data_IF_207809544974
#
_entry.id   IF_207809544974
#
_cell.length_a   1.000
_cell.length_b   1.000
_cell.length_c   1.000
_cell.angle_alpha   90.00
_cell.angle_beta   90.00
_cell.angle_gamma   90.00
#
_symmetry.space_group_name_H-M   'P 1'
#
loop_
_entity.id
_entity.type
_entity.pdbx_description
1 polymer ?
#
# COMPACT_ATOMS: atom_id res chain seq x y z
N UNK A 1 -6.73 -9.36 -35.56
CA UNK A 1 -6.52 -10.79 -34.28
C UNK A 1 -5.40 -11.06 -33.23
N UNK A 2 -4.85 -9.78 -32.55
CA UNK A 2 -3.93 -9.62 -31.84
C UNK A 2 -3.56 -8.26 -31.16
N UNK A 3 -3.61 -8.19 -29.48
CA UNK A 3 -3.30 -8.75 -28.26
C UNK A 3 -4.10 -8.36 -27.59
N UNK A 4 -4.74 -9.00 -26.55
CA UNK A 4 -5.15 -8.55 -25.05
C UNK A 4 -4.63 -7.18 -25.12
N UNK A 5 -5.42 -6.22 -24.56
CA UNK A 5 -5.08 -4.74 -24.55
C UNK A 5 -4.75 -5.56 -22.52
N UNK A 6 -3.44 -5.28 -22.00
CA UNK A 6 -3.04 -5.37 -20.93
C UNK A 6 -3.59 -4.63 -19.77
N UNK A 7 -4.82 -5.06 -19.17
CA UNK A 7 -5.16 -4.43 -18.20
C UNK A 7 -4.51 -3.60 -17.29
N UNK A 8 -4.24 -2.12 -17.43
CA UNK A 8 -3.72 -1.49 -16.20
C UNK A 8 -4.34 -1.66 -15.37
N UNK A 9 -3.77 -1.80 -13.72
CA UNK A 9 -4.21 -1.81 -12.90
C UNK A 9 -3.80 0.17 -11.85
N UNK A 10 -4.98 0.23 -11.51
CA UNK A 10 -4.77 1.54 -10.55
C UNK A 10 -4.51 1.59 -9.08
N UNK A 11 -4.10 2.27 -8.28
CA UNK A 11 -3.98 1.70 -6.67
C UNK A 11 -4.12 2.95 -6.22
N UNK A 12 -4.62 3.22 -4.87
CA UNK A 12 -4.34 5.02 -4.43
C UNK A 12 -3.95 4.25 -2.76
N UNK A 13 -2.83 5.05 -2.82
CA UNK A 13 -1.99 4.82 -1.57
C UNK A 13 -1.73 5.81 -0.72
N UNK A 14 -1.01 5.70 0.58
CA UNK A 14 0.16 6.46 1.48
C UNK A 14 0.80 6.13 1.30
N UNK A 15 2.52 6.81 0.88
CA UNK A 15 3.32 7.15 0.62
C UNK A 15 3.99 7.87 1.14
N UNK A 16 5.06 7.99 1.95
CA UNK A 16 5.99 9.11 2.40
C UNK A 16 6.16 10.05 1.11
N UNK A 17 6.86 11.17 1.65
CA UNK A 17 7.24 12.33 0.95
C UNK A 17 9.03 11.85 0.62
N UNK A 18 8.91 11.92 -0.96
CA UNK A 18 10.38 11.40 -1.63
C UNK A 18 11.56 12.39 -0.98
N UNK A 19 11.57 13.82 -0.11
CA UNK A 19 12.13 14.17 1.05
C UNK A 19 12.07 13.61 2.79
N UNK A 20 11.24 12.81 2.45
CA UNK A 20 11.14 11.98 4.26
C UNK A 20 12.21 11.01 4.50
N UNK A 21 12.91 10.94 5.11
CA UNK A 21 13.66 10.05 5.42
C UNK A 21 13.30 8.45 5.22
N UNK A 22 11.95 7.98 5.90
CA UNK A 22 11.02 7.05 5.87
C UNK A 22 11.14 6.25 4.37
N UNK A 23 10.99 7.60 2.99
CA UNK A 23 10.71 6.64 1.80
C UNK A 23 12.25 6.17 1.63
N UNK A 24 13.59 6.51 1.55
CA UNK A 24 15.04 6.56 1.34
C UNK A 24 15.23 5.33 1.95
N UNK A 25 15.10 5.40 3.37
CA UNK A 25 15.18 4.15 3.61
C UNK A 25 14.27 2.82 3.75
N UNK A 26 12.63 3.29 3.93
CA UNK A 26 12.16 1.89 3.66
C UNK A 26 11.97 1.28 2.03
N UNK A 27 12.29 2.14 1.22
CA UNK A 27 12.66 1.75 -0.14
C UNK A 27 13.72 0.98 -0.61
N UNK A 28 15.38 1.47 0.53
CA UNK A 28 16.33 0.51 0.08
C UNK A 28 15.62 -1.12 1.01
N UNK A 29 14.81 -0.79 2.08
CA UNK A 29 14.80 -2.04 2.91
C UNK A 29 14.06 -3.02 1.69
N UNK A 30 13.13 -2.36 0.87
CA UNK A 30 12.55 -3.24 0.26
C UNK A 30 13.45 -3.66 -1.01
N UNK A 31 14.58 -2.51 -1.40
CA UNK A 31 14.70 -3.12 -2.27
C UNK A 31 14.61 -2.39 -4.17
N UNK A 32 13.61 -1.50 -3.91
CA UNK A 32 13.38 -1.00 -4.80
C UNK A 32 12.77 0.02 -4.70
N UNK A 33 12.56 1.49 -5.28
CA UNK A 33 12.09 2.63 -5.11
C UNK A 33 10.80 2.97 -6.04
N UNK A 34 10.11 2.89 -6.05
CA UNK A 34 8.32 3.02 -6.61
C UNK A 34 8.04 4.55 -6.99
N UNK A 35 8.99 5.15 -6.96
CA UNK A 35 8.65 6.68 -7.30
C UNK A 35 9.66 6.68 -8.55
N UNK A 36 10.78 5.87 -8.65
CA UNK A 36 11.77 6.50 -9.66
C UNK A 36 11.78 4.50 -10.55
N UNK A 37 11.36 4.22 -9.84
CA UNK A 37 11.47 2.35 -10.39
C UNK A 37 12.77 2.12 -10.61
N UNK A 38 13.45 2.36 -9.92
CA UNK A 38 14.94 1.70 -9.28
C UNK A 38 14.88 0.59 -8.64
N UNK A 39 15.84 -0.14 -8.92
CA UNK A 39 16.13 -1.29 -7.92
C UNK A 39 17.79 -0.59 -7.11
N UNK A 40 17.57 -0.86 -5.76
CA UNK A 40 18.18 -0.26 -4.50
C UNK A 40 18.84 -1.37 -4.05
N UNK A 41 19.85 -1.55 -4.02
CA UNK A 41 20.72 -2.29 -2.75
C UNK A 41 20.54 -2.59 -1.45
N UNK A 42 19.87 -3.46 -0.79
CA UNK A 42 19.20 -3.52 0.16
C UNK A 42 20.70 -4.04 1.26
N UNK A 43 20.37 -3.34 2.49
CA UNK A 43 21.35 -3.87 3.59
C UNK A 43 21.84 -5.06 3.85
N UNK A 44 22.84 -5.72 3.83
CA UNK A 44 23.06 -6.88 4.07
C UNK A 44 22.63 -7.68 5.19
N UNK A 45 22.16 -9.00 5.48
CA UNK A 45 21.93 -9.44 7.00
C UNK A 45 22.19 -11.04 6.66
N UNK A 46 22.96 -11.37 7.61
CA UNK A 46 23.88 -12.31 7.72
C UNK A 46 22.70 -13.68 8.12
N UNK A 47 22.62 -14.82 7.39
CA UNK A 47 21.61 -15.30 7.97
C UNK A 47 20.33 -15.44 7.33
N UNK A 48 20.41 -14.85 6.50
CA UNK A 48 19.18 -14.22 5.87
C UNK A 48 19.00 -13.82 4.64
N UNK A 49 18.04 -14.03 3.68
CA UNK A 49 18.35 -13.62 1.92
C UNK A 49 16.89 -12.08 2.49
N UNK A 50 17.17 -10.95 2.66
CA UNK A 50 16.24 -10.38 2.47
C UNK A 50 15.34 -10.36 1.41
N UNK A 51 16.31 -10.07 -0.08
CA UNK A 51 15.28 -10.30 -1.25
C UNK A 51 14.39 -11.07 -1.40
N UNK A 52 14.79 -12.29 -0.47
CA UNK A 52 13.66 -13.27 -0.81
C UNK A 52 12.42 -13.18 0.28
N UNK A 53 12.97 -12.22 1.51
CA UNK A 53 11.95 -11.68 2.77
C UNK A 53 11.22 -10.82 2.19
N UNK A 54 11.46 -9.80 1.08
CA UNK A 54 10.90 -8.66 0.74
C UNK A 54 10.61 -9.41 -0.49
N UNK A 55 10.33 -9.74 -1.32
CA UNK A 55 10.31 -9.67 -2.21
C UNK A 55 8.55 -9.65 -2.49
N UNK A 56 7.33 -10.13 -1.74
CA UNK A 56 5.83 -9.82 -2.07
C UNK A 56 5.55 -8.41 -1.47
N UNK A 57 6.42 -7.73 -0.64
CA UNK A 57 5.89 -6.05 -1.01
C UNK A 57 6.64 -5.17 -1.79
N UNK A 58 7.75 -5.53 -1.85
CA UNK A 58 9.03 -5.00 -3.00
C UNK A 58 7.88 -4.59 -4.27
N UNK A 59 7.40 -5.87 -5.16
CA UNK A 59 6.57 -5.25 -5.98
C UNK A 59 5.65 -4.06 -6.34
N UNK A 60 4.71 -3.66 -4.83
CA UNK A 60 4.46 -2.69 -4.70
C UNK A 60 4.97 -1.27 -4.62
N UNK A 61 6.23 -1.72 -3.43
CA UNK A 61 7.01 -0.26 -2.92
C UNK A 61 6.45 -0.14 -1.65
N UNK A 62 7.20 1.02 -1.17
CA UNK A 62 7.00 1.33 0.63
C UNK A 62 5.48 2.29 0.39
N UNK A 63 4.57 1.74 0.57
CA UNK A 63 3.42 2.18 1.00
C UNK A 63 2.16 1.79 1.77
N UNK A 64 1.27 1.82 2.36
CA UNK A 64 0.10 1.59 2.56
C UNK A 64 -0.85 1.73 2.12
N UNK A 65 -2.11 0.77 1.73
CA UNK A 65 -3.32 0.86 0.87
C UNK A 65 -4.45 1.91 1.74
N UNK A 66 -4.65 2.50 0.54
CA UNK A 66 -5.99 3.30 0.56
C UNK A 66 -6.85 2.39 0.13
N UNK A 67 -6.60 2.80 -1.28
CA UNK A 67 -7.71 1.95 -2.41
C UNK A 67 -6.94 0.82 -2.77
N UNK A 68 -7.11 -0.58 -2.66
CA UNK A 68 -6.79 -1.75 -3.47
C UNK A 68 -6.81 -1.46 -4.70
N UNK A 69 -5.58 -2.09 -5.36
CA UNK A 69 -5.31 -2.15 -6.66
C UNK A 69 -6.84 -2.84 -7.36
N UNK A 70 -7.06 -2.16 -8.41
CA UNK A 70 -8.32 -2.42 -9.34
C UNK A 70 -7.39 -2.29 -10.83
N UNK A 71 -8.37 -3.10 -11.59
CA UNK A 71 -8.53 -2.68 -12.78
C UNK A 71 -9.65 -1.29 -13.32
N UNK A 72 -9.20 -0.82 -14.59
CA UNK A 72 -10.00 0.09 -15.00
C UNK A 72 -11.43 -0.27 -15.74
N UNK A 73 -12.65 0.85 -15.49
CA UNK A 73 -13.39 0.44 -16.14
C UNK A 73 -13.65 1.76 -17.14
N UNK A 74 -13.02 3.24 -16.49
CA UNK A 74 -13.49 4.01 -17.33
C UNK A 74 -11.49 4.48 -17.84
N UNK A 75 -11.43 5.65 -18.58
CA UNK A 75 -9.79 6.34 -18.38
C UNK A 75 -9.10 6.59 -17.31
N UNK A 76 -7.68 6.60 -17.51
CA UNK A 76 -6.90 6.42 -16.34
C UNK A 76 -6.99 8.19 -16.02
N UNK A 77 -7.19 8.82 -16.99
CA UNK A 77 -7.70 10.25 -16.88
C UNK A 77 -8.89 10.79 -16.42
N UNK A 78 -9.96 9.99 -16.12
CA UNK A 78 -11.14 10.20 -15.11
C UNK A 78 -10.98 10.01 -13.77
N UNK A 79 -10.07 8.68 -13.83
CA UNK A 79 -10.05 7.84 -12.27
C UNK A 79 -8.95 9.24 -11.96
N UNK A 80 -8.28 9.81 -12.40
CA UNK A 80 -6.86 11.09 -11.99
C UNK A 80 -7.57 12.56 -11.79
N UNK A 81 -8.66 12.63 -12.59
CA UNK A 81 -9.73 14.07 -12.17
C UNK A 81 -10.36 13.90 -11.23
N UNK A 82 -10.97 12.83 -10.56
CA UNK A 82 -11.75 12.73 -9.79
C UNK A 82 -11.08 12.09 -8.35
N UNK A 83 -9.92 11.46 -8.51
CA UNK A 83 -8.68 11.61 -7.14
C UNK A 83 -8.60 12.40 -7.04
N UNK A 84 -7.91 13.90 -8.10
CA UNK A 84 -7.54 15.04 -7.34
C UNK A 84 -8.47 16.06 -6.81
N UNK A 85 -9.75 15.52 -7.39
CA UNK A 85 -11.30 16.27 -6.54
C UNK A 85 -11.41 15.95 -4.98
N UNK A 86 -11.47 14.64 -4.99
CA UNK A 86 -11.05 14.01 -3.57
C UNK A 86 -9.85 14.35 -2.98
N UNK A 87 -8.94 14.74 -3.47
CA UNK A 87 -7.67 15.03 -2.93
C UNK A 87 -7.63 16.50 -2.41
N UNK A 88 -8.43 17.46 -3.50
CA UNK A 88 -8.41 19.05 -3.08
C UNK A 88 -9.73 19.05 -1.95
N UNK A 89 -10.55 18.42 -2.06
CA UNK A 89 -11.33 18.38 -1.07
C UNK A 89 -11.49 18.00 0.17
N UNK A 90 -9.95 17.41 0.43
CA UNK A 90 -9.44 16.98 2.21
C UNK A 90 -8.92 17.83 2.36
N UNK A 91 -8.40 18.28 3.74
CA UNK A 91 -7.94 18.66 4.57
C UNK A 91 -6.63 18.39 4.91
N UNK A 92 -5.60 18.23 4.66
CA UNK A 92 -4.14 17.89 5.34
C UNK A 92 -4.41 17.24 6.43
N UNK A 93 -3.36 16.52 7.27
CA UNK A 93 -4.24 15.77 9.02
C UNK A 93 -2.53 15.34 9.12
N UNK A 94 -2.65 15.35 10.68
CA UNK A 94 -1.27 14.48 11.34
C UNK A 94 -1.15 12.79 11.54
N UNK A 95 -0.64 12.56 10.78
CA UNK A 95 -0.02 11.06 11.05
C UNK A 95 0.84 10.75 12.59
N UNK A 96 0.52 10.22 13.70
CA UNK A 96 0.89 9.61 14.55
C UNK A 96 2.61 9.33 14.13
N UNK A 97 4.03 8.41 14.87
CA UNK A 97 4.62 8.31 14.95
C UNK A 97 4.16 6.43 14.48
N UNK A 98 4.62 5.78 13.40
CA UNK A 98 4.68 4.51 12.77
C UNK A 98 5.92 3.46 14.34
N UNK A 99 5.35 2.27 14.60
CA UNK A 99 5.74 1.37 15.18
C UNK A 99 5.94 0.12 14.25
N UNK A 100 6.88 -0.65 14.34
CA UNK A 100 6.95 -2.04 13.63
C UNK A 100 5.84 -3.17 14.41
N UNK A 101 5.24 -3.79 13.79
CA UNK A 101 4.40 -4.70 14.09
C UNK A 101 4.44 -5.97 13.84
N UNK A 102 4.31 -6.78 14.11
CA UNK A 102 3.85 -8.44 13.47
C UNK A 102 2.43 -8.13 13.22
N UNK A 103 1.94 -8.06 12.11
CA UNK A 103 0.54 -8.44 11.09
C UNK A 103 0.53 -9.69 10.62
N UNK A 104 -0.55 -10.47 11.10
CA UNK A 104 -0.78 -12.01 10.30
C UNK A 104 1.00 -12.83 9.61
N UNK A 105 1.96 -12.54 10.72
CA UNK A 105 2.96 -13.79 10.71
C UNK A 105 3.93 -12.72 9.54
N UNK A 106 3.76 -11.03 8.89
CA UNK A 106 4.81 -9.89 8.54
C UNK A 106 5.06 -9.23 9.00
N UNK A 107 6.25 -8.72 8.74
CA UNK A 107 6.65 -6.88 9.70
C UNK A 107 5.81 -6.06 8.61
N UNK A 108 5.34 -5.59 9.43
CA UNK A 108 4.92 -3.60 9.05
C UNK A 108 5.28 -2.82 9.94
N UNK A 109 5.06 -1.22 9.09
CA UNK A 109 4.64 -0.19 9.95
C UNK A 109 3.25 0.10 10.41
N UNK A 110 3.05 0.40 11.68
CA UNK A 110 1.85 0.95 11.53
C UNK A 110 1.40 2.06 12.44
N UNK A 111 0.30 2.94 12.46
CA UNK A 111 -0.03 3.84 13.65
C UNK A 111 0.55 3.45 14.66
N UNK A 112 0.80 4.24 15.51
CA UNK A 112 1.48 4.03 16.93
C UNK A 112 -0.12 4.49 18.16
N UNK A 113 -0.73 5.20 17.26
CA UNK A 113 -2.30 5.55 18.21
C UNK A 113 -3.14 5.79 17.13
N UNK A 114 -4.36 5.19 17.13
CA UNK A 114 -5.59 5.52 16.20
C UNK A 114 -5.75 6.58 15.30
N UNK A 115 -5.64 7.25 14.17
CA UNK A 115 -5.59 7.45 13.49
C UNK A 115 -7.28 8.12 12.82
N UNK A 116 -8.41 8.71 13.30
CA UNK A 116 -9.46 9.09 12.56
C UNK A 116 -9.62 9.38 10.95
N UNK A 117 -8.55 10.33 10.82
CA UNK A 117 -8.50 11.30 9.68
C UNK A 117 -8.17 10.53 8.76
N UNK A 118 -6.91 9.23 8.71
CA UNK A 118 -6.51 8.94 7.79
C UNK A 118 -7.28 7.48 7.52
N UNK A 119 -8.67 7.09 8.63
CA UNK A 119 -9.55 5.83 8.67
C UNK A 119 -10.37 6.15 7.47
N UNK A 120 -10.92 8.21 7.41
CA UNK A 120 -11.47 8.18 7.00
C UNK A 120 -11.60 8.84 5.10
N UNK A 121 -9.83 9.23 5.35
CA UNK A 121 -9.25 9.03 3.55
C UNK A 121 -9.31 8.05 3.46
N UNK A 122 -8.95 6.86 3.62
CA UNK A 122 -8.97 5.46 2.87
C UNK A 122 -10.76 4.87 2.32
N UNK A 123 -11.30 5.35 3.48
CA UNK A 123 -12.90 4.72 3.04
C UNK A 123 -13.43 5.58 1.79
N UNK A 124 -13.36 6.99 1.86
CA UNK A 124 -13.10 7.68 0.94
C UNK A 124 -12.74 7.81 -0.32
N UNK A 125 -11.46 7.23 -0.18
CA UNK A 125 -10.56 6.57 -1.39
C UNK A 125 -12.03 5.58 -1.98
N UNK A 126 -11.81 4.56 -1.12
CA UNK A 126 -12.87 3.41 -1.65
C UNK A 126 -14.33 3.78 -1.92
N UNK A 127 -14.80 4.38 -1.32
CA UNK A 127 -16.35 4.73 -1.78
C UNK A 127 -16.57 5.92 -2.95
N UNK A 128 -15.73 6.93 -3.10
CA UNK A 128 -15.83 7.71 -4.20
C UNK A 128 -15.43 7.57 -5.38
N UNK A 129 -14.37 6.33 -5.63
CA UNK A 129 -13.66 6.09 -6.88
C UNK A 129 -14.16 4.92 -7.15
N UNK A 130 -15.25 4.04 -6.65
CA UNK A 130 -15.45 2.64 -7.22
C UNK A 130 -15.95 2.72 -8.59
N UNK A 131 -16.50 3.67 -9.00
CA UNK A 131 -17.24 3.81 -10.42
C UNK A 131 -16.41 3.48 -11.43
N UNK A 132 -14.85 3.75 -11.29
CA UNK A 132 -13.60 3.47 -11.74
C UNK A 132 -13.36 2.17 -11.90
N UNK A 133 -13.64 1.16 -11.13
CA UNK A 133 -12.89 -0.40 -11.30
C UNK A 133 -14.11 -1.55 -11.43
N UNK A 134 -13.92 -2.12 -12.35
CA UNK A 134 -14.27 -3.03 -12.87
C UNK A 134 -14.34 -4.57 -11.62
N UNK A 135 -15.69 -4.97 -11.23
CA UNK A 135 -15.97 -5.87 -10.35
C UNK A 135 -14.99 -6.98 -10.71
N UNK A 136 -14.68 -7.20 -9.63
CA UNK A 136 -13.59 -8.87 -9.48
C UNK A 136 -14.51 -10.12 -10.13
N UNK A 137 -13.28 -10.60 -10.81
CA UNK A 137 -13.25 -11.88 -11.36
C UNK A 137 -13.92 -13.01 -10.21
N UNK A 138 -14.33 -14.14 -10.67
CA UNK A 138 -14.42 -15.10 -9.70
C UNK A 138 -13.00 -15.95 -9.67
N UNK A 139 -12.25 -15.89 -10.25
CA UNK A 139 -10.78 -15.95 -9.77
C UNK A 139 -9.97 -15.36 -8.80
N UNK A 140 -10.73 -13.82 -9.10
CA UNK A 140 -10.07 -13.18 -7.94
C UNK A 140 -10.58 -13.22 -6.40
N UNK A 141 -12.02 -13.47 -6.11
CA UNK A 141 -12.83 -13.88 -5.40
C UNK A 141 -12.24 -15.23 -4.72
N UNK A 142 -12.04 -15.70 -5.42
CA UNK A 142 -11.69 -17.26 -4.77
C UNK A 142 -10.62 -17.12 -4.07
N UNK A 143 -8.99 -16.29 -4.70
CA UNK A 143 -8.20 -16.34 -4.03
C UNK A 143 -8.22 -15.45 -2.71
N UNK A 144 -8.95 -15.24 -2.42
CA UNK A 144 -9.13 -14.23 -1.41
C UNK A 144 -9.85 -15.14 -0.12
N UNK A 145 -10.34 -16.52 -0.63
CA UNK A 145 -10.86 -17.34 0.31
C UNK A 145 -11.98 -16.95 0.90
N UNK A 146 -13.07 -16.82 0.43
CA UNK A 146 -14.02 -15.77 1.17
C UNK A 146 -14.75 -16.39 2.28
N UNK A 147 -14.61 -17.98 2.44
CA UNK A 147 -14.80 -18.87 3.54
C UNK A 147 -14.26 -18.56 5.05
N UNK A 148 -13.21 -17.74 4.73
CA UNK A 148 -12.28 -17.66 6.13
C UNK A 148 -12.20 -16.27 6.19
N UNK A 149 -13.20 -15.72 5.75
CA UNK A 149 -13.05 -13.74 5.70
C UNK A 149 -14.57 -13.71 7.21
N UNK A 150 -14.27 -12.75 7.34
CA UNK A 150 -15.73 -12.38 8.59
C UNK A 150 -16.68 -11.90 7.45
N UNK A 151 -18.22 -11.57 8.34
CA UNK A 151 -19.25 -11.76 7.20
C UNK A 151 -18.68 -10.09 6.84
N UNK A 152 -18.53 -9.33 7.46
CA UNK A 152 -18.48 -7.89 6.96
C UNK A 152 -16.93 -7.97 5.68
N UNK A 153 -16.01 -8.52 6.06
CA UNK A 153 -15.51 -9.10 5.07
C UNK A 153 -15.77 -9.79 3.82
N UNK A 154 -16.52 -10.51 3.77
CA UNK A 154 -17.50 -10.94 2.21
C UNK A 154 -18.36 -10.03 1.94
N UNK A 155 -18.74 -8.96 2.43
CA UNK A 155 -19.68 -8.23 2.17
C UNK A 155 -18.97 -7.43 1.52
N UNK A 156 -17.88 -7.16 1.88
CA UNK A 156 -17.03 -6.43 1.13
C UNK A 156 -16.00 -6.71 -0.38
N UNK A 157 -15.76 -8.24 -0.10
CA UNK A 157 -14.95 -8.53 -1.45
C UNK A 157 -16.14 -8.36 -2.17
N UNK A 158 -17.55 -8.71 -1.87
CA UNK A 158 -18.54 -8.69 -3.19
C UNK A 158 -18.74 -7.26 -3.32
N UNK A 159 -18.78 -6.41 -2.66
CA UNK A 159 -19.60 -5.07 -3.05
C UNK A 159 -18.45 -4.16 -3.82
N UNK A 160 -17.06 -4.11 -2.86
CA UNK A 160 -15.86 -3.40 -3.39
C UNK A 160 -14.75 -3.69 -3.79
N UNK A 161 -14.78 -5.53 -4.04
CA UNK A 161 -13.31 -6.08 -4.74
C UNK A 161 -13.03 -6.30 -3.58
N UNK A 162 -12.72 -5.83 -2.66
CA UNK A 162 -11.53 -6.39 -1.75
C UNK A 162 -11.80 -6.34 -0.38
N UNK A 163 -11.78 -7.27 0.69
CA UNK A 163 -12.32 -7.55 1.79
C UNK A 163 -11.97 -6.75 3.19
N UNK A 164 -10.51 -6.31 3.27
CA UNK A 164 -10.05 -5.09 4.21
C UNK A 164 -10.22 -3.57 3.87
N UNK A 165 -11.31 -3.16 3.60
CA UNK A 165 -11.50 -1.67 3.39
C UNK A 165 -12.68 -1.15 4.71
N UNK A 166 -13.02 -0.02 5.16
CA UNK A 166 -14.32 0.27 5.99
C UNK A 166 -13.76 -0.23 7.49
N UNK A 167 -14.14 -0.88 8.25
CA UNK A 167 -13.98 -1.39 9.33
C UNK A 167 -13.37 -2.70 9.20
N UNK A 168 -12.88 -2.98 8.24
CA UNK A 168 -11.88 -4.29 8.49
C UNK A 168 -10.52 -4.00 7.62
N UNK A 169 -10.37 -2.07 7.36
CA UNK A 169 -9.03 -1.64 6.56
C UNK A 169 -8.39 -1.38 8.26
N UNK A 170 -7.08 -1.59 7.94
CA UNK A 170 -6.00 -0.92 8.61
C UNK A 170 -4.92 -0.76 8.27
N UNK A 171 -4.13 0.81 8.59
CA UNK A 171 -3.09 0.66 8.00
C UNK A 171 -2.02 0.02 8.25
N UNK A 172 -1.21 -0.45 7.57
CA UNK A 172 -0.14 -0.72 7.39
C UNK A 172 0.97 -0.69 6.35
N UNK A 173 2.14 -0.89 6.58
CA UNK A 173 3.23 -0.36 5.48
C UNK A 173 3.93 -1.62 5.46
N UNK A 174 3.30 -2.78 4.41
CA UNK A 174 4.28 -3.89 4.69
C UNK A 174 5.44 -3.52 4.60
N UNK A 175 6.69 -4.56 5.28
CA UNK A 175 8.37 -4.73 5.07
C UNK A 175 8.57 -5.85 4.91
N UNK A 176 7.75 -7.09 4.78
CA UNK A 176 8.42 -8.38 5.16
C UNK A 176 7.51 -9.41 4.27
N UNK A 177 7.56 -10.01 3.67
CA UNK A 177 6.68 -11.28 3.44
C UNK A 177 6.09 -12.03 4.84
N UNK A 178 5.53 -13.07 5.12
CA UNK A 178 5.51 -14.01 6.21
C UNK A 178 6.89 -14.49 6.56
N UNK A 179 6.92 -14.66 7.75
CA UNK A 179 8.22 -15.34 8.85
C UNK A 179 7.88 -16.26 9.13
N UNK A 180 8.85 -17.32 9.49
CA UNK A 180 8.63 -17.80 10.35
C UNK A 180 9.52 -17.37 12.05
N UNK A 181 9.16 -18.13 13.16
CA UNK A 181 9.58 -17.29 14.55
C UNK A 181 11.17 -17.18 14.69
N UNK A 182 11.73 -18.24 13.90
CA UNK A 182 13.11 -17.59 13.92
C UNK A 182 13.63 -16.97 12.84
N UNK A 183 12.70 -16.77 11.42
CA UNK A 183 13.10 -15.52 10.67
C UNK A 183 13.00 -14.21 11.35
N UNK A 184 11.84 -14.07 11.94
CA UNK A 184 11.49 -12.87 12.86
C UNK A 184 12.74 -12.28 13.56
N UNK A 185 13.08 -13.28 14.87
CA UNK A 185 13.90 -12.91 15.73
C UNK A 185 15.34 -12.78 15.35
N UNK A 186 15.22 -12.81 13.94
CA UNK A 186 16.54 -11.99 13.26
C UNK A 186 16.48 -10.81 12.46
N UNK A 187 15.33 -10.51 11.72
CA UNK A 187 14.86 -9.74 10.81
C UNK A 187 14.17 -8.62 11.40
N UNK A 188 13.42 -8.81 12.57
CA UNK A 188 12.71 -7.46 13.69
C UNK A 188 13.98 -6.63 13.83
N UNK A 189 14.90 -6.97 14.60
CA UNK A 189 15.90 -6.04 15.21
C UNK A 189 16.72 -5.40 14.56
N UNK A 190 17.02 -6.01 13.33
CA UNK A 190 17.64 -5.58 11.47
C UNK A 190 16.66 -4.75 11.18
N UNK A 191 15.58 -4.80 10.98
CA UNK A 191 14.49 -3.39 10.86
C UNK A 191 14.38 -2.46 11.45
N UNK A 192 14.27 -2.59 12.94
CA UNK A 192 14.35 -1.36 13.40
C UNK A 192 15.91 -0.80 13.50
N UNK A 193 16.94 -1.35 13.57
CA UNK A 193 18.07 -0.62 13.69
C UNK A 193 18.13 -0.32 12.48
N UNK A 194 17.81 -0.55 11.19
CA UNK A 194 18.09 -0.16 9.62
C UNK A 194 16.93 1.33 9.84
N UNK A 195 15.90 1.19 10.37
CA UNK A 195 14.67 2.50 10.14
C UNK A 195 14.35 3.55 11.09
N UNK A 196 15.69 2.72 12.59
CA UNK A 196 16.02 4.06 13.52
C UNK A 196 14.74 4.69 13.98
N UNK A 197 14.93 5.76 14.77
CA UNK A 197 13.69 6.55 14.88
C UNK A 197 13.05 7.30 13.74
N UNK A 198 13.36 6.79 12.59
CA UNK A 198 12.67 7.46 11.38
C UNK A 198 11.42 7.22 11.65
N UNK A 199 11.08 5.87 11.43
CA UNK A 199 9.35 5.23 11.34
C UNK A 199 8.82 5.90 12.83
N UNK A 200 8.91 6.30 13.80
CA UNK A 200 8.38 6.71 14.89
C UNK A 200 8.34 8.21 14.95
N UNK A 201 8.58 9.16 14.16
CA UNK A 201 8.19 10.72 13.47
C UNK A 201 7.13 10.53 13.24
N UNK A 202 6.22 11.44 13.92
CA UNK A 202 4.81 12.17 13.16
C UNK A 202 5.04 12.56 12.12
N UNK A 203 3.89 12.49 11.47
CA UNK A 203 4.38 13.13 9.69
C UNK A 203 2.73 13.82 9.64
N UNK A 204 3.07 14.81 8.63
CA UNK A 204 1.80 15.36 7.76
C UNK A 204 1.66 14.68 6.89
N UNK A 205 0.18 14.49 6.84
CA UNK A 205 -0.37 13.68 5.44
C UNK A 205 -1.11 14.87 4.50
N UNK A 206 -0.41 15.01 3.16
CA UNK A 206 -0.34 16.17 2.62
C UNK A 206 -0.45 16.15 1.11
N UNK A 207 -0.54 14.48 0.92
CA UNK A 207 -1.02 14.42 -0.65
C UNK A 207 -1.40 12.46 -0.66
N UNK A 208 -2.51 12.91 -1.34
CA UNK A 208 -2.46 11.57 -1.87
C UNK A 208 -1.91 10.67 -3.14
N UNK A 209 -1.36 9.49 -3.13
CA UNK A 209 -0.63 8.79 -4.14
C UNK A 209 -1.47 8.42 -4.95
N UNK A 210 -1.56 8.24 -6.39
CA UNK A 210 -1.69 7.50 -7.26
C UNK A 210 -0.77 6.38 -8.24
N UNK A 211 -0.80 4.96 -7.84
CA UNK A 211 -0.07 4.35 -8.58
C UNK A 211 -0.75 3.15 -9.40
N UNK A 212 0.42 2.97 -10.61
CA UNK A 212 -0.45 2.25 -11.93
C UNK A 212 0.58 0.99 -11.77
N UNK A 213 0.05 0.13 -12.59
CA UNK A 213 1.07 -1.14 -12.93
C UNK A 213 0.43 -1.25 -14.15
N UNK A 214 1.53 -1.62 -15.01
CA UNK A 214 1.63 -1.79 -16.57
C UNK A 214 0.52 -2.83 -16.85
N UNK A 215 1.58 -3.97 -16.44
CA UNK A 215 0.74 -5.28 -16.36
C UNK A 215 0.94 -6.24 -15.62
N UNK A 216 0.10 -7.08 -15.67
CA UNK A 216 -0.03 -8.12 -14.13
C UNK A 216 1.45 -8.56 -13.93
N UNK A 217 2.09 -8.60 -13.08
CA UNK A 217 3.32 -8.79 -12.39
C UNK A 217 4.32 -7.64 -12.55
N UNK A 218 4.07 -7.16 -13.18
CA UNK A 218 5.47 -5.74 -13.18
C UNK A 218 5.05 -4.94 -11.95
N UNK A 219 6.04 -4.20 -11.42
CA UNK A 219 5.76 -3.25 -10.48
C UNK A 219 4.96 -2.34 -10.62
N UNK A 220 4.29 -1.76 -9.35
CA UNK A 220 3.78 -0.86 -9.69
C UNK A 220 4.36 0.43 -9.24
N UNK A 221 4.42 1.60 -9.88
CA UNK A 221 4.65 3.09 -10.11
C UNK A 221 3.62 4.15 -9.59
N UNK A 222 4.46 5.38 -8.72
CA UNK A 222 4.01 6.35 -8.53
C UNK A 222 3.80 6.92 -9.55
N UNK A 223 2.46 7.07 -10.21
CA UNK A 223 2.46 7.89 -11.60
C UNK A 223 1.88 9.43 -10.71
N UNK A 224 1.11 9.46 -9.98
CA UNK A 224 0.87 11.15 -9.34
C UNK A 224 1.13 11.02 -7.71
N UNK A 225 1.22 12.49 -7.36
CA UNK A 225 1.00 12.90 -6.26
C UNK A 225 0.21 13.93 -6.19
N UNK A 226 -1.36 13.41 -5.14
CA UNK A 226 -1.89 14.60 -5.66
C UNK A 226 -2.41 15.16 -4.25
N UNK A 227 -1.87 16.63 -4.33
CA UNK A 227 -2.07 17.72 -2.71
C UNK A 227 -3.57 17.53 -2.43
N UNK A 228 -3.54 17.58 -1.18
CA UNK A 228 -4.57 17.64 -0.11
C UNK A 228 -4.69 18.95 -0.35
N UNK A 229 -6.07 19.63 -0.31
CA UNK A 229 -6.32 20.88 -0.06
C UNK A 229 -6.69 21.74 0.73
N UNK A 230 -7.99 21.20 0.98
CA UNK A 230 -8.87 21.45 2.14
C UNK A 230 -9.56 22.61 1.96
#
# INVERSE_FOLDING_TARGET
MMGTAALARAALYWAPPVDDPLHRLGSTWLGRDAETGATLVQPPLPGLDIAALTGDPRGYGLHATLKPPFRLTASYAALREDAARLAAGTEPFDLPGLELASLSGFLALRESSPCPALQALADACVAALDSHRAPPTEAEIARRRPDRLSQAGRYNLHRWGYPQVFGEWRFHVTLTQRLTPEQDAIIRPAVQAFLGETASRPRRVTELCLFTQAAPGEPFLVAERLPLGG
#
